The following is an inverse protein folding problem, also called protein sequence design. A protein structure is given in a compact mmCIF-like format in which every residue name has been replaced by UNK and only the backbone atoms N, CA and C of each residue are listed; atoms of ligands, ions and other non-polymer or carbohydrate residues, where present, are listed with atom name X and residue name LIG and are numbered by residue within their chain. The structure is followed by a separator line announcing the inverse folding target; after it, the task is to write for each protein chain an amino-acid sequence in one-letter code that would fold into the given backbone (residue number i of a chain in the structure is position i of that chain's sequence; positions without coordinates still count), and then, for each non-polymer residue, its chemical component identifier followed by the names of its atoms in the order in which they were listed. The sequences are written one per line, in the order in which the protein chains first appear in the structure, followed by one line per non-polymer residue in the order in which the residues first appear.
data_IF_925393489655
#
_entry.id   IF_925393489655
#
_cell.length_a   1.000
_cell.length_b   1.000
_cell.length_c   1.000
_cell.angle_alpha   90.00
_cell.angle_beta   90.00
_cell.angle_gamma   90.00
#
_symmetry.space_group_name_H-M   'P 1'
#
loop_
_entity.id
_entity.type
_entity.pdbx_description
1 polymer ?
#
# COMPACT_ATOMS: atom_id res chain seq x y z
N UNK A 1 53.70 51.67 -35.35
CA UNK A 1 53.45 50.43 -34.52
C UNK A 1 52.84 50.53 -33.60
N UNK A 2 51.21 50.40 -33.71
CA UNK A 2 50.92 50.08 -32.12
C UNK A 2 49.64 49.98 -32.43
N UNK A 3 49.03 47.94 -32.24
CA UNK A 3 47.81 46.90 -32.40
C UNK A 3 47.21 47.22 -31.31
N UNK A 4 46.02 47.48 -31.45
CA UNK A 4 45.26 47.29 -29.86
C UNK A 4 44.00 46.63 -30.86
N UNK A 5 44.24 45.48 -29.77
CA UNK A 5 43.36 44.30 -29.78
C UNK A 5 42.21 44.31 -28.81
N UNK A 6 41.19 44.47 -28.83
CA UNK A 6 40.12 44.38 -28.14
C UNK A 6 39.03 43.25 -28.09
N UNK A 7 39.78 42.56 -26.50
CA UNK A 7 39.17 41.27 -26.29
C UNK A 7 37.34 41.68 -25.94
N UNK A 8 36.28 41.38 -26.89
CA UNK A 8 34.96 40.99 -26.24
C UNK A 8 35.20 39.97 -25.63
N UNK A 9 35.01 40.19 -24.27
CA UNK A 9 34.70 39.24 -23.15
C UNK A 9 32.09 38.85 -23.51
N UNK A 10 32.03 37.68 -24.20
CA UNK A 10 31.14 37.36 -24.22
C UNK A 10 30.83 36.38 -22.97
N UNK A 11 30.11 37.59 -21.74
CA UNK A 11 29.07 36.93 -21.03
C UNK A 11 27.68 36.23 -21.54
N UNK A 12 27.86 34.44 -21.09
CA UNK A 12 26.72 34.08 -21.66
C UNK A 12 25.64 33.99 -19.90
N UNK A 13 24.99 34.90 -20.28
CA UNK A 13 23.79 34.42 -18.93
C UNK A 13 23.37 33.77 -19.29
N UNK A 14 23.23 32.56 -18.43
CA UNK A 14 22.63 31.04 -18.39
C UNK A 14 21.49 31.20 -17.36
N UNK A 15 20.03 32.17 -17.94
CA UNK A 15 18.77 31.61 -17.53
C UNK A 15 18.65 30.38 -16.94
N UNK A 16 19.11 29.67 -15.94
CA UNK A 16 18.79 28.95 -15.17
C UNK A 16 16.76 29.21 -15.09
N UNK A 17 15.88 28.09 -15.97
CA UNK A 17 14.58 28.16 -15.95
C UNK A 17 14.79 27.36 -14.80
N UNK A 18 14.06 27.46 -13.90
CA UNK A 18 13.56 26.43 -13.01
C UNK A 18 13.12 25.16 -13.06
N UNK A 19 13.64 23.75 -13.38
CA UNK A 19 12.73 22.95 -14.08
C UNK A 19 12.37 22.25 -12.95
N UNK A 20 10.79 22.40 -13.06
CA UNK A 20 9.55 22.40 -12.33
C UNK A 20 9.86 20.64 -12.07
N UNK A 21 9.93 20.10 -11.02
CA UNK A 21 10.43 18.59 -10.53
C UNK A 21 8.91 17.49 -10.96
N UNK A 22 9.72 17.03 -11.43
CA UNK A 22 9.44 15.69 -12.04
C UNK A 22 7.69 14.94 -11.12
N UNK A 23 6.85 14.90 -11.42
CA UNK A 23 5.71 14.11 -10.95
C UNK A 23 6.34 12.95 -10.16
N UNK A 24 6.18 12.81 -9.04
CA UNK A 24 6.41 11.54 -7.91
C UNK A 24 5.41 10.78 -7.46
N UNK A 25 5.67 9.44 -7.66
CA UNK A 25 4.53 8.33 -7.14
C UNK A 25 5.09 7.06 -6.28
N UNK A 26 4.35 6.97 -5.02
CA UNK A 26 4.38 5.86 -4.44
C UNK A 26 3.28 4.37 -5.28
N UNK A 27 4.03 3.17 -5.34
CA UNK A 27 3.28 2.46 -5.77
C UNK A 27 3.21 1.47 -4.53
N UNK A 28 1.95 1.23 -3.97
CA UNK A 28 1.89 0.42 -3.06
C UNK A 28 1.40 -0.72 -2.93
N UNK A 29 1.46 -2.10 -2.44
CA UNK A 29 0.98 -3.38 -2.90
C UNK A 29 0.74 -3.61 -1.34
N UNK A 30 -0.53 -3.88 -1.21
CA UNK A 30 -1.73 -4.06 0.20
C UNK A 30 -1.63 -5.52 0.31
N UNK A 31 -2.16 -5.96 1.52
CA UNK A 31 -2.22 -7.38 1.92
C UNK A 31 -0.86 -8.63 1.91
N UNK A 32 0.17 -7.85 2.07
CA UNK A 32 1.27 -9.32 2.38
C UNK A 32 0.59 -10.06 3.28
N UNK A 33 1.11 -11.51 3.23
CA UNK A 33 0.58 -12.44 3.89
C UNK A 33 -0.50 -13.19 4.21
N UNK A 34 -1.36 -12.48 3.43
CA UNK A 34 -2.82 -12.98 3.11
C UNK A 34 -2.71 -14.57 2.12
N UNK A 35 -2.24 -14.36 1.87
CA UNK A 35 -2.59 -15.95 0.37
C UNK A 35 -1.02 -15.86 0.03
N UNK A 36 -0.46 -17.18 -0.12
CA UNK A 36 0.83 -17.65 -0.72
C UNK A 36 1.06 -17.03 -2.71
N UNK A 37 0.08 -16.88 -2.94
CA UNK A 37 -0.07 -15.88 -4.51
C UNK A 37 0.08 -14.81 -4.09
N UNK A 38 -0.49 -13.81 -3.54
CA UNK A 38 -0.51 -12.61 -3.08
C UNK A 38 1.16 -12.51 -3.11
N UNK A 39 1.55 -13.47 -1.96
CA UNK A 39 3.21 -13.04 -1.26
C UNK A 39 4.05 -12.86 -2.37
N UNK A 40 4.19 -13.97 -3.38
CA UNK A 40 4.51 -14.05 -4.63
C UNK A 40 4.21 -13.25 -5.60
N UNK A 41 3.29 -12.44 -5.79
CA UNK A 41 2.69 -11.45 -6.72
C UNK A 41 3.35 -9.72 -6.29
N UNK A 42 3.17 -9.30 -5.06
CA UNK A 42 4.23 -8.36 -4.65
C UNK A 42 5.65 -8.38 -4.89
N UNK A 43 6.28 -9.38 -4.25
CA UNK A 43 7.49 -9.72 -4.45
C UNK A 43 7.73 -9.54 -5.88
N UNK A 44 7.32 -10.24 -6.90
CA UNK A 44 7.59 -9.89 -8.10
C UNK A 44 7.16 -8.38 -8.66
N UNK A 45 6.03 -8.08 -8.32
CA UNK A 45 5.66 -6.33 -8.97
C UNK A 45 6.72 -5.86 -8.42
N UNK A 46 7.37 -5.68 -7.03
CA UNK A 46 8.73 -5.08 -6.57
C UNK A 46 9.85 -5.45 -7.51
N UNK A 47 9.90 -6.77 -7.33
CA UNK A 47 11.49 -7.01 -8.29
C UNK A 47 11.27 -6.42 -9.90
N UNK A 48 10.31 -7.03 -10.68
CA UNK A 48 10.42 -6.76 -12.07
C UNK A 48 8.78 -5.71 -12.74
N UNK A 49 8.60 -5.13 -11.46
CA UNK A 49 7.29 -4.03 -12.19
C UNK A 49 8.12 -2.66 -11.51
N UNK A 50 6.99 -1.96 -10.99
CA UNK A 50 7.17 -0.69 -10.27
C UNK A 50 6.58 -0.24 -8.93
N UNK A 51 6.79 -1.49 -8.31
CA UNK A 51 5.94 -1.37 -6.85
C UNK A 51 7.23 -0.83 -5.98
N UNK A 52 6.93 0.34 -5.27
CA UNK A 52 8.19 0.67 -4.24
C UNK A 52 7.39 0.44 -2.92
N UNK A 53 6.46 -0.03 -2.21
CA UNK A 53 6.02 -0.14 -0.91
C UNK A 53 5.34 -1.50 -1.19
N UNK A 54 5.41 -2.06 0.43
CA UNK A 54 4.20 -3.24 0.49
C UNK A 54 3.93 -2.87 1.82
N UNK A 55 2.86 -3.40 2.28
CA UNK A 55 2.06 -3.52 3.31
C UNK A 55 1.55 -4.46 3.94
N UNK A 56 1.98 -5.45 5.08
CA UNK A 56 1.99 -6.32 5.58
C UNK A 56 0.69 -7.30 6.66
N UNK A 57 -0.01 -7.41 6.60
CA UNK A 57 -0.77 -7.89 7.68
C UNK A 57 -0.09 -9.44 8.42
N UNK A 58 -0.31 -8.32 9.67
CA UNK A 58 0.52 -9.23 10.89
C UNK A 58 -0.64 -10.86 10.95
N UNK A 59 -1.82 -10.63 11.49
CA UNK A 59 -2.52 -12.04 11.87
C UNK A 59 -2.78 -12.82 10.93
N UNK A 60 -2.08 -13.13 9.55
CA UNK A 60 -2.98 -13.52 8.17
C UNK A 60 -2.00 -14.59 8.63
N UNK A 61 -2.56 -15.79 7.78
CA UNK A 61 -2.04 -17.19 8.09
C UNK A 61 -0.58 -17.25 7.24
N UNK A 62 -0.21 -16.43 6.00
CA UNK A 62 1.16 -16.73 5.25
C UNK A 62 1.89 -15.39 5.95
N UNK A 63 1.88 -14.46 7.36
CA UNK A 63 2.50 -13.93 7.67
C UNK A 63 4.27 -14.57 7.66
N UNK A 64 4.04 -15.63 8.19
CA UNK A 64 5.55 -16.15 8.56
C UNK A 64 6.21 -16.54 6.72
N UNK A 65 5.58 -16.46 5.65
CA UNK A 65 6.19 -16.61 4.29
C UNK A 65 6.26 -14.92 4.18
N UNK A 66 5.89 -14.13 4.18
CA UNK A 66 6.09 -12.78 4.38
C UNK A 66 7.29 -12.32 5.35
N UNK A 67 7.31 -12.56 6.13
CA UNK A 67 8.60 -12.54 6.98
C UNK A 67 10.24 -12.66 6.40
N UNK A 68 10.05 -14.03 5.56
CA UNK A 68 10.88 -14.35 5.06
C UNK A 68 11.21 -13.63 3.61
N UNK A 69 10.56 -13.62 2.95
CA UNK A 69 10.13 -12.98 1.58
C UNK A 69 10.73 -11.67 1.45
N UNK A 70 10.71 -11.03 2.45
CA UNK A 70 10.87 -9.51 3.17
C UNK A 70 12.34 -9.42 3.49
N UNK A 71 13.15 -10.64 4.39
CA UNK A 71 14.11 -10.88 4.83
C UNK A 71 15.15 -11.21 3.56
N UNK A 72 14.80 -11.52 2.90
CA UNK A 72 15.14 -11.94 0.94
C UNK A 72 15.62 -10.56 0.60
N UNK A 73 14.60 -9.72 0.42
CA UNK A 73 14.06 -8.70 -0.17
C UNK A 73 14.44 -7.29 0.85
N UNK A 74 15.59 -7.65 1.38
CA UNK A 74 16.16 -6.22 2.18
C UNK A 74 15.99 -4.78 2.04
N UNK A 75 15.87 -4.42 0.43
CA UNK A 75 15.67 -2.98 -0.03
C UNK A 75 14.31 -2.34 -0.21
N UNK A 76 13.68 -2.99 -0.20
CA UNK A 76 11.96 -2.74 -0.53
C UNK A 76 11.23 -2.32 1.25
N UNK A 77 10.35 -0.92 1.06
CA UNK A 77 9.97 -0.56 1.67
C UNK A 77 9.19 -0.83 2.57
N UNK A 78 8.51 -0.95 3.71
CA UNK A 78 7.69 -2.42 4.03
C UNK A 78 6.78 -1.25 5.15
N UNK A 79 5.30 -1.22 5.33
CA UNK A 79 4.23 -0.86 6.03
C UNK A 79 3.91 -1.90 6.93
N UNK A 80 2.87 -1.76 8.04
CA UNK A 80 2.44 -2.42 8.22
C UNK A 80 0.94 -2.28 8.45
N UNK A 81 0.08 -3.09 7.68
CA UNK A 81 -1.10 -3.13 7.61
C UNK A 81 -2.02 -3.64 8.52
N UNK A 82 -2.49 -2.59 9.73
CA UNK A 82 -2.76 -2.84 10.78
C UNK A 82 -4.80 -3.46 10.08
N UNK A 83 -5.24 -4.56 10.70
CA UNK A 83 -6.27 -5.14 10.58
C UNK A 83 -7.22 -5.80 11.59
N UNK A 84 -8.89 -5.59 11.59
CA UNK A 84 -9.83 -5.70 12.32
C UNK A 84 -10.56 -6.39 11.97
N UNK A 85 -10.50 -7.32 10.78
CA UNK A 85 -11.46 -7.68 10.28
C UNK A 85 -11.12 -8.79 9.25
N UNK A 86 -11.50 -9.97 8.96
CA UNK A 86 -10.79 -11.29 8.46
C UNK A 86 -12.00 -11.39 6.90
N UNK A 87 -12.29 -10.69 5.85
CA UNK A 87 -13.18 -10.73 4.95
C UNK A 87 -13.17 -12.07 4.48
N UNK A 88 -12.57 -12.62 3.84
CA UNK A 88 -12.91 -14.00 3.22
C UNK A 88 -13.69 -15.03 3.94
N UNK A 89 -14.48 -15.56 3.05
CA UNK A 89 -15.26 -16.54 3.86
C UNK A 89 -15.04 -17.93 4.34
N UNK A 90 -13.83 -18.17 3.42
CA UNK A 90 -13.07 -19.31 3.44
C UNK A 90 -11.81 -19.68 4.27
N UNK A 91 -11.17 -18.72 4.10
CA UNK A 91 -9.43 -18.20 5.29
C UNK A 91 -9.89 -17.42 5.87
N UNK A 92 -9.87 -17.39 7.40
CA UNK A 92 -10.15 -16.81 8.50
C UNK A 92 -9.11 -16.32 9.49
N UNK A 93 -8.58 -15.35 10.14
CA UNK A 93 -7.59 -14.75 10.72
C UNK A 93 -8.13 -14.72 12.43
N UNK A 94 -7.28 -14.78 13.21
CA UNK A 94 -7.82 -14.32 14.64
C UNK A 94 -6.98 -13.75 15.06
N UNK A 95 -7.23 -12.48 16.05
CA UNK A 95 -6.68 -11.34 16.98
C UNK A 95 -4.87 -12.03 16.92
N UNK A 96 -4.05 -11.13 17.04
CA UNK A 96 -2.92 -11.69 17.74
C UNK A 96 -2.76 -11.64 19.08
N UNK A 97 -3.93 -10.60 20.08
CA UNK A 97 -3.78 -10.12 21.09
C UNK A 97 -5.52 -11.07 21.57
N UNK A 98 -5.61 -11.14 22.81
CA UNK A 98 -6.79 -11.33 23.60
C UNK A 98 -7.31 -9.84 23.44
N UNK A 99 -8.37 -10.23 22.44
CA UNK A 99 -9.23 -8.91 22.41
C UNK A 99 -10.73 -9.31 21.91
N UNK A 100 -11.97 -9.56 23.08
CA UNK A 100 -12.73 -10.53 23.06
C UNK A 100 -14.03 -9.37 22.42
N UNK A 101 -14.06 -8.08 22.23
CA UNK A 101 -15.06 -6.80 21.57
C UNK A 101 -14.92 -6.76 19.78
N UNK A 102 -13.53 -7.80 19.21
CA UNK A 102 -13.38 -7.27 17.98
C UNK A 102 -13.31 -8.75 17.66
N UNK A 103 -13.63 -9.67 18.04
CA UNK A 103 -14.04 -11.35 17.36
C UNK A 103 -15.15 -12.09 17.41
N UNK A 104 -15.96 -12.50 16.42
CA UNK A 104 -17.28 -13.09 16.66
C UNK A 104 -16.58 -14.57 17.71
N UNK A 105 -18.46 -15.24 17.66
CA UNK A 105 -18.41 -16.45 18.65
C UNK A 105 -17.36 -17.93 18.60
N UNK A 106 -16.29 -17.55 17.24
CA UNK A 106 -16.03 -18.73 16.71
C UNK A 106 -14.49 -18.37 16.83
N UNK A 107 -14.22 -17.05 17.35
CA UNK A 107 -12.86 -15.92 17.77
C UNK A 107 -12.35 -15.40 16.54
N UNK A 108 -12.52 -15.83 15.07
CA UNK A 108 -12.05 -14.92 14.26
C UNK A 108 -12.32 -13.68 14.40
N UNK A 109 -11.81 -12.67 13.35
CA UNK A 109 -12.14 -11.63 13.52
C UNK A 109 -13.38 -11.28 12.50
N UNK A 110 -14.07 -9.70 13.30
CA UNK A 110 -15.30 -9.78 12.36
C UNK A 110 -15.09 -9.68 10.79
N UNK A 111 -15.83 -10.18 9.64
CA UNK A 111 -15.57 -10.19 8.69
C UNK A 111 -15.71 -8.58 7.84
N UNK A 112 -15.75 -7.32 8.46
CA UNK A 112 -16.19 -6.13 7.85
C UNK A 112 -15.85 -5.44 9.02
N UNK A 113 -15.52 -4.76 8.55
CA UNK A 113 -15.33 -3.19 9.30
C UNK A 113 -16.15 -1.93 9.57
N UNK A 114 -17.39 -2.22 8.22
CA UNK A 114 -17.96 -1.13 8.36
C UNK A 114 -19.58 -2.17 7.52
N UNK A 115 -21.15 -1.49 8.06
CA UNK A 115 -22.14 -2.76 8.12
C UNK A 115 -21.64 -2.65 6.23
N UNK A 116 -22.16 -3.97 6.15
CA UNK A 116 -21.97 -4.86 4.89
C UNK A 116 -23.60 -5.34 4.49
N UNK A 117 -24.42 -5.42 3.48
CA UNK A 117 -25.82 -5.97 3.35
C UNK A 117 -25.49 -7.02 3.07
N UNK A 118 -24.25 -8.10 2.76
CA UNK A 118 -24.07 -8.94 2.56
C UNK A 118 -23.85 -10.03 3.69
N UNK A 119 -23.78 -9.01 5.58
CA UNK A 119 -22.89 -9.46 6.41
C UNK A 119 -23.65 -9.38 7.45
N UNK A 120 -25.10 -8.78 7.17
CA UNK A 120 -25.41 -8.00 8.39
C UNK A 120 -25.11 -8.35 9.51
N UNK A 121 -24.75 -7.26 10.34
CA UNK A 121 -24.81 -7.38 11.70
C UNK A 121 -23.38 -8.10 12.03
N UNK A 122 -22.54 -8.13 10.86
CA UNK A 122 -20.89 -8.73 10.87
C UNK A 122 -19.96 -8.07 11.25
N UNK A 123 -19.98 -7.15 10.85
CA UNK A 123 -19.17 -5.25 11.40
C UNK A 123 -18.73 -5.33 12.54
N UNK A 124 -17.27 -4.97 12.91
CA UNK A 124 -16.59 -4.11 14.14
C UNK A 124 -17.43 -3.18 14.54
N UNK A 125 -18.48 -1.79 13.51
CA UNK A 125 -18.93 -1.06 14.29
C UNK A 125 -20.04 -1.02 14.69
N UNK A 126 -20.92 -2.42 14.27
CA UNK A 126 -22.20 -2.98 14.44
C UNK A 126 -22.21 -3.71 16.11
N UNK A 127 -21.01 -4.30 16.52
CA UNK A 127 -20.34 -4.94 18.05
C UNK A 127 -19.73 -4.72 18.43
N UNK A 128 -20.54 -3.50 19.67
CA UNK A 128 -20.01 -3.10 20.87
C UNK A 128 -18.77 -3.26 21.25
N UNK A 129 -17.61 -2.77 19.66
CA UNK A 129 -16.74 -2.38 20.39
C UNK A 129 -15.80 -1.50 21.23
N UNK A 130 -14.46 -1.95 21.73
CA UNK A 130 -13.73 -1.57 23.10
C UNK A 130 -13.04 -0.67 22.42
N UNK A 131 -12.32 0.14 22.83
CA UNK A 131 -11.20 0.67 22.33
C UNK A 131 -9.92 0.36 22.91
N UNK A 132 -10.09 -0.28 23.73
CA UNK A 132 -8.97 -0.82 25.11
C UNK A 132 -8.76 -2.25 24.23
N UNK A 133 -9.66 -2.91 23.44
CA UNK A 133 -9.01 -3.91 22.92
C UNK A 133 -8.39 -3.57 21.62
N UNK A 134 -9.03 -2.74 20.78
CA UNK A 134 -8.65 -1.82 19.85
C UNK A 134 -6.77 -1.73 20.05
N UNK A 135 -6.70 -0.93 20.92
CA UNK A 135 -4.95 -0.59 21.29
C UNK A 135 -4.25 -1.73 21.37
N UNK A 136 -4.96 -2.84 22.15
CA UNK A 136 -3.95 -3.75 22.61
C UNK A 136 -4.10 -5.06 21.66
N UNK A 137 -5.16 -5.03 20.52
CA UNK A 137 -4.50 -5.26 19.48
C UNK A 137 -3.68 -4.99 18.68
N UNK A 138 -3.99 -3.98 18.06
CA UNK A 138 -2.65 -3.11 17.24
C UNK A 138 -1.43 -3.02 17.75
N UNK A 139 -1.35 -3.07 19.20
CA UNK A 139 0.03 -3.22 19.99
C UNK A 139 0.75 -4.27 19.68
N UNK A 140 -0.46 -5.61 19.63
CA UNK A 140 0.47 -6.82 19.36
C UNK A 140 0.57 -6.98 17.61
N UNK A 141 0.27 -6.39 17.02
CA UNK A 141 0.44 -6.65 15.77
C UNK A 141 1.66 -5.99 15.60
N UNK A 142 1.83 -4.10 15.80
CA UNK A 142 3.33 -3.37 15.80
C UNK A 142 4.34 -4.03 16.22
N UNK A 143 4.64 -4.95 17.68
CA UNK A 143 5.23 -5.23 18.34
C UNK A 143 5.77 -6.19 17.49
N UNK A 144 4.97 -7.62 17.53
CA UNK A 144 5.37 -8.66 16.64
C UNK A 144 6.03 -8.06 15.03
N UNK A 145 5.40 -7.76 14.42
CA UNK A 145 5.64 -7.05 13.07
C UNK A 145 7.18 -6.19 13.19
N UNK A 146 7.50 -5.53 14.08
CA UNK A 146 9.28 -4.71 14.58
C UNK A 146 9.92 -6.07 14.93
N UNK A 147 9.57 -6.40 15.47
CA UNK A 147 10.53 -8.06 15.97
C UNK A 147 10.71 -8.64 14.87
N UNK A 148 9.82 -9.07 13.45
CA UNK A 148 10.47 -9.34 12.71
C UNK A 148 10.94 -8.98 11.45
N UNK A 149 10.26 -7.88 11.33
CA UNK A 149 10.64 -7.09 10.22
C UNK A 149 10.74 -5.70 10.56
N UNK A 150 12.51 -5.44 11.45
CA UNK A 150 12.68 -4.18 11.92
C UNK A 150 12.53 -2.59 11.38
N UNK A 151 12.63 -2.87 10.04
CA UNK A 151 12.90 -1.61 9.12
C UNK A 151 11.15 -1.15 8.49
N UNK A 152 10.16 -1.69 9.25
CA UNK A 152 8.42 -1.63 9.14
C UNK A 152 9.01 0.16 9.48
N UNK A 153 8.50 1.00 8.11
CA UNK A 153 8.48 3.04 8.34
C UNK A 153 7.35 3.45 8.41
N UNK A 154 6.40 2.52 8.47
CA UNK A 154 5.18 3.58 8.34
C UNK A 154 3.43 2.59 8.54
N UNK A 155 2.63 3.51 8.91
CA UNK A 155 1.36 2.08 9.49
C UNK A 155 0.23 2.61 8.00
N UNK A 156 -0.44 1.61 7.67
CA UNK A 156 -1.63 1.70 7.11
C UNK A 156 -3.12 0.50 7.67
N UNK A 157 -4.11 0.84 7.01
CA UNK A 157 -4.79 0.08 7.99
C UNK A 157 -6.07 -0.84 6.57
N UNK A 158 -6.53 -1.72 6.70
CA UNK A 158 -6.86 -2.78 6.78
C UNK A 158 -8.35 -2.54 6.22
N UNK A 159 -8.61 -2.44 5.05
CA UNK A 159 -10.34 -1.68 4.95
C UNK A 159 -10.41 -0.54 5.79
N UNK A 160 -9.73 0.29 5.67
CA UNK A 160 -10.01 1.23 6.50
C UNK A 160 -10.11 1.16 8.15
N UNK A 161 -9.75 0.25 8.49
CA UNK A 161 -10.14 0.24 9.90
C UNK A 161 -9.30 0.90 11.08
N UNK A 162 -8.44 1.93 10.23
CA UNK A 162 -7.82 3.21 10.71
C UNK A 162 -8.26 4.02 11.53
N UNK A 163 -9.41 4.27 10.37
CA UNK A 163 -10.28 5.14 10.26
C UNK A 163 -11.74 5.25 11.22
N UNK A 164 -12.00 3.92 11.70
CA UNK A 164 -13.37 3.66 12.18
C UNK A 164 -14.17 4.60 12.98
N UNK A 165 -13.08 5.26 13.46
CA UNK A 165 -13.78 6.35 14.78
C UNK A 165 -12.52 7.14 14.90
N UNK A 166 -12.86 8.56 15.63
CA UNK A 166 -12.07 9.74 15.51
C UNK A 166 -10.81 9.74 17.09
N UNK A 167 -11.43 8.51 17.93
CA UNK A 167 -10.70 7.68 19.06
C UNK A 167 -9.61 6.69 18.47
N UNK A 168 -9.88 5.98 17.36
CA UNK A 168 -9.30 5.28 16.79
C UNK A 168 -8.12 5.75 15.89
N UNK A 169 -8.48 7.12 14.90
CA UNK A 169 -7.65 7.78 14.58
C UNK A 169 -6.32 8.52 15.32
N UNK A 170 -6.93 8.62 16.06
CA UNK A 170 -6.01 9.34 17.61
C UNK A 170 -5.31 8.46 17.97
N UNK A 171 -5.67 7.37 18.77
CA UNK A 171 -5.13 6.30 19.06
C UNK A 171 -4.12 5.66 18.00
N UNK A 172 -4.34 5.46 16.40
CA UNK A 172 -3.20 5.09 15.48
C UNK A 172 -1.77 6.47 15.14
N UNK A 173 -2.71 7.52 15.44
CA UNK A 173 -1.42 8.94 14.89
C UNK A 173 -0.33 8.42 16.85
N UNK A 174 -1.06 8.40 17.78
CA UNK A 174 -0.30 7.46 19.19
C UNK A 174 0.39 7.01 19.17
N UNK A 175 0.13 5.48 18.45
CA UNK A 175 0.88 4.58 18.17
C UNK A 175 1.93 4.84 16.99
N UNK A 176 1.60 5.24 16.06
CA UNK A 176 2.43 5.53 15.16
C UNK A 176 3.85 6.25 15.97
N UNK A 177 3.76 7.28 16.31
CA UNK A 177 4.81 8.09 16.89
C UNK A 177 5.46 7.19 18.23
N UNK A 178 4.86 6.46 18.79
CA UNK A 178 5.45 5.67 19.82
C UNK A 178 6.49 5.09 19.52
N UNK A 179 5.63 4.12 18.48
CA UNK A 179 6.84 2.96 17.55
C UNK A 179 7.75 3.28 16.85
N UNK A 180 7.62 4.59 16.24
CA UNK A 180 8.34 5.28 15.29
C UNK A 180 8.43 5.04 13.82
N UNK A 181 7.17 4.75 13.26
CA UNK A 181 6.66 4.44 12.35
C UNK A 181 5.28 5.23 11.45
N UNK A 182 5.67 6.89 11.79
CA UNK A 182 5.21 7.64 11.65
C UNK A 182 5.39 8.81 10.58
N UNK A 183 5.66 7.86 9.39
CA UNK A 183 5.02 8.65 8.01
C UNK A 183 3.82 8.82 7.70
N UNK A 184 3.31 9.53 7.30
CA UNK A 184 2.32 10.18 7.22
C UNK A 184 2.06 11.08 6.02
N UNK A 185 1.50 10.10 5.07
CA UNK A 185 1.91 10.57 3.40
C UNK A 185 0.71 12.03 3.15
N UNK A 186 -0.60 12.00 4.16
CA UNK A 186 -1.37 13.00 3.99
C UNK A 186 -1.44 14.01 4.78
N UNK A 187 0.03 14.37 5.67
CA UNK A 187 0.03 15.53 6.73
C UNK A 187 1.30 15.85 5.88
N UNK A 188 2.14 15.00 4.53
CA UNK A 188 3.03 15.59 3.52
C UNK A 188 2.69 16.20 2.40
N UNK A 189 1.48 15.87 2.21
CA UNK A 189 1.10 16.67 1.07
C UNK A 189 0.88 15.53 0.04
N UNK A 190 1.00 14.40 0.12
CA UNK A 190 0.88 13.44 -0.63
C UNK A 190 -0.84 12.81 -1.23
N UNK A 191 -0.90 12.77 -2.26
CA UNK A 191 -2.40 12.55 -3.19
C UNK A 191 -2.87 11.40 -3.45
N UNK A 192 -3.84 10.91 -3.12
CA UNK A 192 -4.73 9.76 -3.33
C UNK A 192 -4.49 9.78 -4.84
N UNK A 193 -4.39 8.84 -5.29
CA UNK A 193 -4.85 8.42 -7.21
C UNK A 193 -4.98 6.85 -7.44
N UNK A 194 -5.72 6.94 -8.64
CA UNK A 194 -6.84 5.81 -8.75
C UNK A 194 -6.36 6.05 -10.49
N UNK A 195 -7.27 4.69 -10.82
CA UNK A 195 -7.14 4.37 -12.04
C UNK A 195 -8.26 5.75 -13.05
N UNK A 196 -8.02 5.71 -13.55
CA UNK A 196 -8.56 6.78 -14.99
C UNK A 196 -9.49 5.45 -15.68
N UNK A 197 -10.80 5.59 -15.97
CA UNK A 197 -11.40 4.34 -16.49
C UNK A 197 -11.62 3.27 -15.98
N UNK A 198 -12.34 2.07 -16.78
CA UNK A 198 -12.45 0.76 -16.39
C UNK A 198 -11.28 0.08 -15.96
N UNK A 199 -11.48 -0.41 -15.30
CA UNK A 199 -10.11 -1.88 -14.44
C UNK A 199 -10.24 -2.94 -14.25
N UNK A 200 -11.56 -3.78 -14.73
CA UNK A 200 -12.48 -4.83 -14.30
C UNK A 200 -11.39 -5.89 -14.37
N UNK A 201 -10.81 -5.53 -15.85
CA UNK A 201 -9.77 -6.73 -16.74
C UNK A 201 -8.50 -6.16 -16.72
N UNK A 202 -7.38 -6.99 -16.64
CA UNK A 202 -5.91 -7.21 -16.84
C UNK A 202 -5.68 -5.63 -17.86
N UNK A 203 -6.62 -5.56 -19.00
CA UNK A 203 -6.24 -4.93 -20.55
C UNK A 203 -6.66 -3.63 -19.63
N UNK A 204 -7.72 -3.79 -18.63
CA UNK A 204 -8.52 -2.28 -18.71
C UNK A 204 -8.07 -1.30 -17.89
N UNK A 205 -7.47 -2.33 -16.41
CA UNK A 205 -6.14 -2.03 -15.58
C UNK A 205 -4.74 -1.42 -16.21
N UNK A 206 -4.64 -1.93 -17.11
CA UNK A 206 -3.53 -1.27 -17.80
C UNK A 206 -3.58 -0.14 -18.65
N UNK A 207 -5.00 -0.34 -19.18
CA UNK A 207 -5.46 1.18 -19.68
C UNK A 207 -5.48 2.34 -19.32
N UNK A 208 -6.59 2.15 -18.04
CA UNK A 208 -6.66 2.92 -17.44
C UNK A 208 -5.31 3.57 -16.54
N UNK A 209 -4.49 2.50 -16.08
CA UNK A 209 -3.74 3.02 -15.39
C UNK A 209 -2.46 3.96 -16.74
N UNK A 210 -2.58 3.98 -17.55
CA UNK A 210 -1.84 4.46 -18.17
C UNK A 210 -1.64 6.10 -18.34
N UNK A 211 -3.68 5.77 -18.99
CA UNK A 211 -4.07 7.58 -18.74
C UNK A 211 -4.12 8.03 -17.05
N UNK A 212 -3.98 7.62 -16.14
CA UNK A 212 -4.12 8.09 -14.72
C UNK A 212 -2.03 8.10 -14.71
N UNK A 213 -1.43 7.57 -14.78
CA UNK A 213 0.02 8.01 -15.38
C UNK A 213 0.03 9.26 -16.35
N UNK A 214 -0.51 9.98 -17.38
CA UNK A 214 0.05 11.00 -18.37
C UNK A 214 -0.98 12.00 -17.47
N UNK A 215 -2.37 12.11 -16.53
CA UNK A 215 -2.35 12.89 -16.02
C UNK A 215 -1.77 13.29 -14.57
N UNK A 216 -0.71 12.77 -14.36
CA UNK A 216 -0.07 13.56 -13.40
C UNK A 216 0.81 15.08 -13.22
N UNK A 217 0.86 15.42 -12.80
CA UNK A 217 1.36 16.92 -12.58
C UNK A 217 2.81 17.47 -12.34
N UNK A 218 3.85 18.04 -12.68
CA UNK A 218 4.88 18.60 -11.84
C UNK A 218 5.14 18.41 -10.64
N UNK A 219 5.81 18.10 -10.14
CA UNK A 219 5.60 19.10 -8.91
C UNK A 219 5.07 18.05 -8.04
N UNK A 220 4.34 17.35 -7.92
CA UNK A 220 2.90 16.73 -7.02
C UNK A 220 3.66 15.85 -6.90
N UNK A 221 2.94 14.80 -5.25
CA UNK A 221 3.20 13.78 -5.04
C UNK A 221 1.53 12.49 -4.79
N UNK A 222 2.28 11.74 -5.61
CA UNK A 222 0.91 10.59 -5.53
C UNK A 222 1.10 9.37 -4.78
N UNK A 223 -0.21 8.74 -4.13
CA UNK A 223 0.08 7.74 -3.93
C UNK A 223 -1.02 6.52 -4.93
N UNK A 224 -0.76 5.57 -5.29
CA UNK A 224 -1.54 4.79 -6.03
C UNK A 224 -1.44 3.36 -5.06
N UNK A 225 -2.56 3.06 -4.55
CA UNK A 225 -2.65 1.17 -3.93
C UNK A 225 -3.63 0.59 -4.50
N UNK A 226 -3.01 -0.59 -4.76
CA UNK A 226 -3.57 -1.84 -4.94
C UNK A 226 -3.43 -3.04 -4.75
N UNK A 227 -3.60 -4.19 -5.53
CA UNK A 227 -3.65 -5.32 -4.29
C UNK A 227 -2.82 -6.77 -5.39
N UNK A 228 -1.70 -7.07 -6.07
CA UNK A 228 -1.10 -7.65 -6.45
C UNK A 228 -1.53 -9.13 -6.26
N UNK A 229 -1.55 -9.98 -6.80
CA UNK A 229 -2.26 -11.75 -6.75
C UNK A 229 -1.64 -12.36 -7.81
N UNK A 230 -1.18 -13.50 -7.68
CA UNK A 230 -1.12 -14.63 -8.67
C UNK A 230 -2.18 -15.71 -8.96
N UNK A 231 -3.11 -15.47 -10.14
CA UNK A 231 -4.13 -16.51 -10.28
C UNK A 231 -4.17 -17.73 -10.18
N UNK A 232 -3.38 -18.53 -9.14
CA UNK A 232 -3.40 -19.95 -8.55
C UNK A 232 -4.82 -20.44 -8.03
N UNK A 233 -4.87 -21.97 -7.82
CA UNK A 233 -5.74 -22.57 -7.28
C UNK A 233 -6.11 -22.08 -5.88
N UNK A 234 -4.94 -21.59 -4.68
CA UNK A 234 -5.33 -21.01 -3.75
C UNK A 234 -6.28 -19.82 -3.46
N UNK A 235 -5.52 -18.52 -4.23
CA UNK A 235 -6.40 -17.34 -4.85
C UNK A 235 -7.85 -17.24 -5.32
N UNK A 236 -7.69 -18.67 -6.79
CA UNK A 236 -9.31 -18.74 -6.97
C UNK A 236 -9.93 -18.80 -5.97
N UNK A 237 -9.90 -19.85 -4.68
CA UNK A 237 -10.71 -20.25 -3.65
C UNK A 237 -10.67 -19.03 -3.10
N UNK A 238 -10.03 -18.12 -2.67
CA UNK A 238 -10.72 -16.92 -2.04
C UNK A 238 -11.76 -15.83 -2.46
N UNK A 239 -12.61 -15.56 -1.61
CA UNK A 239 -12.96 -14.83 -1.94
C UNK A 239 -14.59 -14.34 -0.58
N UNK A 240 -15.20 -13.38 -1.14
CA UNK A 240 -16.64 -13.13 -0.35
C UNK A 240 -17.34 -12.79 -1.04
N UNK A 241 -19.22 -12.54 -0.42
CA UNK A 241 -19.81 -12.25 -1.33
C UNK A 241 -20.00 -10.76 -1.82
N UNK A 242 -19.79 -10.74 -3.01
CA UNK A 242 -19.54 -9.43 -3.89
C UNK A 242 -18.36 -9.05 -4.07
N UNK A 243 -17.28 -10.10 -4.28
CA UNK A 243 -15.93 -10.33 -4.76
C UNK A 243 -15.50 -11.74 -4.63
N UNK A 244 -16.26 -12.15 -6.07
CA UNK A 244 -15.88 -13.69 -5.89
C UNK A 244 -14.52 -14.06 -7.34
N UNK A 245 -14.26 -13.15 -7.75
CA UNK A 245 -13.53 -13.03 -8.71
C UNK A 245 -11.56 -12.77 -8.40
N UNK A 246 -11.65 -12.74 -7.19
CA UNK A 246 -10.36 -12.30 -6.51
C UNK A 246 -8.91 -12.69 -7.13
N UNK A 247 -9.01 -14.00 -7.74
CA UNK A 247 -7.42 -14.05 -8.47
C UNK A 247 -7.94 -13.65 -9.75
N UNK A 248 -8.94 -13.59 -10.64
CA UNK A 248 -8.62 -12.83 -11.55
C UNK A 248 -8.24 -11.04 -11.39
N UNK A 249 -9.04 -10.41 -10.63
CA UNK A 249 -8.71 -9.11 -10.46
C UNK A 249 -7.15 -8.44 -9.65
N UNK A 250 -7.03 -9.40 -8.83
CA UNK A 250 -5.69 -9.49 -8.06
C UNK A 250 -4.83 -9.58 -9.30
N UNK A 251 -4.51 -10.29 -10.01
CA UNK A 251 -4.06 -11.29 -11.60
C UNK A 251 -3.98 -9.97 -12.56
N UNK A 252 -4.53 -8.93 -12.46
CA UNK A 252 -4.59 -8.19 -13.27
C UNK A 252 -3.96 -7.10 -12.55
N UNK A 253 -4.03 -6.94 -11.81
CA UNK A 253 -2.84 -5.64 -10.85
C UNK A 253 -1.64 -6.41 -11.07
N UNK A 254 -1.29 -7.33 -10.70
CA UNK A 254 0.13 -8.17 -11.46
C UNK A 254 0.82 -8.02 -12.77
N UNK A 255 -0.03 -7.97 -13.16
CA UNK A 255 -0.07 -7.74 -14.90
C UNK A 255 0.01 -6.57 -15.53
N UNK A 256 -0.55 -5.66 -14.61
CA UNK A 256 -0.39 -4.06 -14.70
C UNK A 256 1.05 -3.34 -14.62
N UNK A 257 1.02 -3.97 -13.23
CA UNK A 257 2.50 -3.13 -12.44
C UNK A 257 3.58 -3.55 -13.38
N UNK A 258 3.52 -4.95 -13.61
CA UNK A 258 4.65 -5.35 -14.67
C UNK A 258 4.55 -5.42 -16.03
N UNK A 259 3.66 -4.88 -16.48
CA UNK A 259 3.72 -4.74 -17.50
C UNK A 259 5.15 -3.20 -18.63
N UNK A 260 5.35 -3.97 -19.15
CA UNK A 260 6.58 -3.31 -20.32
C UNK A 260 6.13 -2.04 -20.61
N UNK A 261 4.87 -2.05 -21.05
CA UNK A 261 4.12 -0.51 -21.53
C UNK A 261 4.18 0.39 -20.52
N UNK A 262 3.78 0.12 -19.50
CA UNK A 262 3.57 0.81 -18.44
C UNK A 262 5.22 1.49 -17.99
N UNK A 263 5.84 0.49 -17.72
CA UNK A 263 7.30 0.89 -17.18
C UNK A 263 7.85 1.74 -18.24
N UNK A 264 7.82 1.52 -19.21
CA UNK A 264 8.09 2.22 -20.45
C UNK A 264 7.37 3.99 -20.68
N UNK A 265 6.37 3.90 -19.61
CA UNK A 265 6.17 5.70 -19.82
C UNK A 265 5.66 5.96 -18.68
N UNK A 266 6.22 4.85 -17.66
CA UNK A 266 7.14 5.90 -16.25
C UNK A 266 8.55 6.80 -16.55
N UNK A 267 9.68 5.81 -17.60
CA UNK A 267 10.53 6.28 -17.98
C UNK A 267 10.28 7.71 -18.53
N UNK A 268 9.29 7.14 -19.97
CA UNK A 268 9.46 8.77 -20.84
C UNK A 268 9.09 9.86 -20.78
N UNK A 269 7.87 9.50 -19.60
CA UNK A 269 7.35 11.01 -18.96
C UNK A 269 8.22 11.59 -17.26
N UNK A 270 9.27 10.59 -17.32
CA UNK A 270 10.51 11.55 -15.92
C UNK A 270 9.67 10.76 -14.70
N UNK A 271 8.64 10.19 -14.68
CA UNK A 271 8.30 10.18 -13.16
C UNK A 271 8.29 9.66 -12.41
N UNK A 272 9.20 9.73 -11.47
CA UNK A 272 10.02 9.01 -10.36
C UNK A 272 9.07 8.57 -9.10
N UNK A 273 9.78 7.30 -9.38
CA UNK A 273 9.08 6.27 -8.19
C UNK A 273 9.94 6.49 -6.88
N UNK A 274 9.03 6.52 -6.00
CA UNK A 274 9.56 6.90 -4.57
C UNK A 274 8.88 5.75 -3.97
N UNK A 275 9.24 5.90 -2.55
CA UNK A 275 8.80 5.45 -1.33
C UNK A 275 8.09 5.83 -0.11
N UNK A 276 7.82 5.13 0.73
CA UNK A 276 7.17 6.34 2.10
C UNK A 276 8.59 6.97 2.59
N UNK A 277 9.44 5.90 3.00
CA UNK A 277 11.00 6.73 3.09
C UNK A 277 11.59 7.89 2.64
N UNK A 278 11.73 8.01 1.20
CA UNK A 278 11.57 9.20 0.74
C UNK A 278 10.66 10.20 0.96
N UNK A 279 9.66 10.05 1.59
CA UNK A 279 9.05 11.23 2.11
C UNK A 279 9.34 11.79 3.55
N UNK A 280 10.11 10.77 4.40
CA UNK A 280 10.94 11.25 5.21
C UNK A 280 12.43 12.22 5.27
N UNK A 281 12.54 13.60 5.53
CA UNK A 281 13.23 13.98 5.78
C UNK A 281 14.42 14.10 6.96
#
# INVERSE_FOLDING_TARGET
MHYFTHFLLLLILRTAVPQTAPPRLIIRGDDMGYAHGGNEALVKCYKEGIETSIEVLVPSPWFPEAVQLLTENPTVDVGIHLTLSSEWDNIKWRPVSDCPSLKDADGYFYPMIYPNKNYPKRSVVENNWQLADVEKEFRAQIELALKKIPRISHISGHMGCTGMGDDVKTLVKKLAKEYKIDIMPNELGVANISYVGAHATSQEKIESFIKMLESLEAGKTYLFVDHPGLDTPELRAIHHIGYEQVAIDRQGVTDCWTNPQVKALIKTKGIQLISYKDLAR
#
